data_IF_830709713704
#
_entry.id   IF_830709713704
#
_cell.length_a   1.000
_cell.length_b   1.000
_cell.length_c   1.000
_cell.angle_alpha   90.00
_cell.angle_beta   90.00
_cell.angle_gamma   90.00
#
_symmetry.space_group_name_H-M   'P 1'
#
loop_
_entity.id
_entity.type
_entity.pdbx_description
1 polymer ?
#
# COMPACT_ATOMS: atom_id res chain seq x y z
N UNK A 1 -6.33 26.39 -21.48
CA UNK A 1 -7.34 25.05 -21.04
C UNK A 1 -7.51 24.28 -22.41
N UNK A 2 -7.59 23.42 -22.19
CA UNK A 2 -7.60 22.19 -22.91
C UNK A 2 -7.79 21.10 -22.47
N UNK A 3 -8.83 20.48 -22.18
CA UNK A 3 -9.18 19.15 -21.55
C UNK A 3 -8.89 18.36 -22.73
N UNK A 4 -8.00 17.53 -22.34
CA UNK A 4 -7.51 15.83 -23.14
C UNK A 4 -8.51 15.04 -22.67
N UNK A 5 -9.32 14.68 -23.63
CA UNK A 5 -10.12 13.32 -23.36
C UNK A 5 -9.09 12.53 -23.68
N UNK A 6 -8.81 11.74 -21.55
CA UNK A 6 -8.64 9.89 -22.10
C UNK A 6 -9.42 9.51 -22.54
N UNK A 7 -9.58 8.81 -23.75
CA UNK A 7 -10.49 7.41 -24.34
C UNK A 7 -9.34 5.98 -23.59
N UNK A 8 -10.47 5.15 -23.45
CA UNK A 8 -9.59 3.89 -23.34
C UNK A 8 -9.32 3.14 -24.16
N UNK A 9 -7.93 3.54 -24.70
CA UNK A 9 -7.24 2.96 -25.91
C UNK A 9 -7.20 0.94 -25.16
N UNK A 10 -7.66 0.26 -26.05
CA UNK A 10 -7.94 -1.08 -25.83
C UNK A 10 -6.06 -1.23 -25.94
N UNK A 11 -5.44 -1.60 -24.76
CA UNK A 11 -3.80 -2.33 -24.62
C UNK A 11 -4.18 -3.67 -25.04
N UNK A 12 -3.43 -3.93 -26.27
CA UNK A 12 -3.98 -5.05 -27.02
C UNK A 12 -2.76 -5.70 -26.12
N UNK A 13 -3.27 -6.97 -25.56
CA UNK A 13 -2.59 -7.96 -24.71
C UNK A 13 -1.99 -8.90 -25.69
N UNK A 14 -1.88 -8.79 -26.49
CA UNK A 14 -1.04 -9.82 -27.79
C UNK A 14 0.78 -9.80 -27.31
N UNK A 15 0.89 -8.71 -26.83
CA UNK A 15 2.38 -8.57 -26.76
C UNK A 15 3.32 -8.89 -25.68
N UNK A 16 2.86 -9.55 -24.77
CA UNK A 16 3.11 -9.93 -23.27
C UNK A 16 3.52 -11.23 -23.48
N UNK A 17 3.23 -12.11 -24.96
CA UNK A 17 4.06 -13.53 -25.06
C UNK A 17 5.29 -13.28 -25.27
N UNK A 18 6.10 -13.14 -24.45
CA UNK A 18 7.71 -13.60 -24.73
C UNK A 18 7.80 -15.10 -24.18
N UNK A 19 8.47 -15.46 -25.46
CA UNK A 19 8.61 -16.64 -25.46
C UNK A 19 10.04 -17.54 -24.69
N UNK A 20 8.92 -18.10 -23.62
CA UNK A 20 10.12 -18.99 -22.83
C UNK A 20 9.53 -20.12 -23.14
N UNK A 21 11.02 -20.76 -23.79
CA UNK A 21 10.70 -22.05 -24.15
C UNK A 21 11.12 -22.79 -22.71
N UNK A 22 10.37 -24.18 -22.68
CA UNK A 22 9.92 -25.50 -22.78
C UNK A 22 11.24 -25.59 -21.56
N UNK A 23 10.86 -26.01 -20.29
CA UNK A 23 10.63 -27.11 -19.32
C UNK A 23 9.32 -27.80 -19.08
N UNK A 24 9.36 -29.65 -19.35
CA UNK A 24 8.05 -30.12 -19.56
C UNK A 24 7.54 -30.10 -17.43
N UNK A 25 5.97 -29.54 -17.77
CA UNK A 25 5.18 -29.11 -16.49
C UNK A 25 4.01 -28.12 -17.67
N UNK A 26 3.21 -28.29 -16.71
CA UNK A 26 2.28 -27.09 -17.20
C UNK A 26 2.30 -26.79 -16.00
N UNK A 27 3.46 -24.93 -16.34
CA UNK A 27 3.60 -24.30 -15.50
C UNK A 27 2.57 -23.40 -15.27
N UNK A 28 2.32 -23.84 -13.62
CA UNK A 28 0.86 -23.22 -13.41
C UNK A 28 1.13 -21.13 -13.52
N UNK A 29 0.15 -20.89 -14.34
CA UNK A 29 0.08 -19.46 -14.89
C UNK A 29 -0.33 -18.63 -13.79
N UNK A 30 0.46 -17.43 -13.14
CA UNK A 30 0.99 -16.72 -11.97
C UNK A 30 0.48 -15.67 -12.59
N UNK A 31 -0.61 -14.84 -12.38
CA UNK A 31 -0.58 -13.44 -12.52
C UNK A 31 -0.98 -12.76 -11.06
N UNK A 32 0.18 -11.84 -11.27
CA UNK A 32 0.49 -10.71 -10.26
C UNK A 32 -0.36 -9.25 -10.83
N UNK A 33 -1.24 -8.91 -9.98
CA UNK A 33 -2.02 -7.53 -10.28
C UNK A 33 -1.48 -6.96 -9.06
N UNK A 34 -0.57 -5.83 -8.58
CA UNK A 34 -0.11 -5.07 -7.75
C UNK A 34 -0.50 -3.69 -7.80
N UNK A 35 -1.95 -3.75 -6.56
CA UNK A 35 -2.74 -2.44 -6.88
C UNK A 35 -2.06 -1.42 -5.45
N UNK A 36 -1.11 -0.75 -6.19
CA UNK A 36 -0.71 0.24 -5.44
C UNK A 36 -1.82 0.72 -4.49
N UNK A 37 -1.44 1.12 -3.16
CA UNK A 37 -2.07 2.07 -2.24
C UNK A 37 -3.36 1.25 -1.72
N UNK A 38 -3.52 -0.04 -1.13
CA UNK A 38 -4.47 -0.56 -0.81
C UNK A 38 -5.66 -0.35 0.77
N UNK A 39 -4.35 0.54 1.42
CA UNK A 39 -4.53 1.10 2.66
C UNK A 39 -5.81 2.06 2.27
N UNK A 40 -5.52 3.29 2.23
CA UNK A 40 -6.90 4.14 2.03
C UNK A 40 -7.31 4.05 0.17
N UNK A 41 -7.04 3.13 -0.54
CA UNK A 41 -7.46 2.62 -1.80
C UNK A 41 -8.39 2.18 -1.79
N UNK A 42 -8.36 0.58 -1.30
CA UNK A 42 -9.54 0.17 -1.67
C UNK A 42 -10.90 0.01 -0.80
N UNK A 43 -10.30 0.18 0.18
CA UNK A 43 -11.19 0.21 1.62
C UNK A 43 -11.81 1.22 2.10
N UNK A 44 -11.36 2.75 1.55
CA UNK A 44 -11.49 4.17 2.01
C UNK A 44 -11.42 4.26 3.55
N UNK A 45 -12.11 5.34 3.98
CA UNK A 45 -12.03 5.64 5.32
C UNK A 45 -13.36 5.15 6.02
N UNK A 46 -12.36 3.97 6.99
CA UNK A 46 -13.21 3.15 7.87
C UNK A 46 -12.80 3.70 9.47
N UNK A 47 -12.30 4.23 9.33
CA UNK A 47 -12.03 4.95 11.21
C UNK A 47 -11.12 3.66 11.90
N UNK A 48 -11.77 3.14 12.69
CA UNK A 48 -11.08 2.14 13.47
C UNK A 48 -11.56 1.02 13.37
N UNK A 49 -12.08 0.77 12.46
CA UNK A 49 -12.89 -0.66 12.24
C UNK A 49 -11.45 -1.52 11.30
N UNK A 50 -11.15 -2.97 11.76
CA UNK A 50 -10.80 -3.75 11.79
C UNK A 50 -10.50 -3.89 10.67
N UNK A 51 -9.86 -4.16 9.18
CA UNK A 51 -10.05 -5.01 7.75
C UNK A 51 -8.87 -5.81 7.53
N UNK A 52 -9.92 -6.87 6.49
CA UNK A 52 -8.69 -7.67 6.66
C UNK A 52 -9.13 -8.08 4.68
N UNK A 53 -8.66 -8.90 4.20
CA UNK A 53 -8.93 -9.30 2.86
C UNK A 53 -10.63 -9.90 2.50
N UNK A 54 -11.08 -10.06 3.56
CA UNK A 54 -12.81 -10.56 3.16
C UNK A 54 -13.19 -9.38 3.79
N UNK A 55 -13.02 -7.89 4.09
CA UNK A 55 -13.82 -6.68 3.95
C UNK A 55 -14.24 -6.44 2.99
N UNK A 56 -15.04 -5.75 2.94
CA UNK A 56 -15.84 -5.05 1.24
C UNK A 56 -15.25 -3.66 0.99
N UNK A 57 -15.05 -3.32 -0.31
CA UNK A 57 -14.65 -2.15 -0.57
C UNK A 57 -15.27 -0.70 -0.26
N UNK A 58 -14.56 0.28 0.05
CA UNK A 58 -15.02 1.36 0.51
C UNK A 58 -16.03 2.25 -0.36
N UNK A 59 -15.97 3.41 -0.03
CA UNK A 59 -16.77 4.50 -0.95
C UNK A 59 -15.53 5.35 -1.75
N UNK A 60 -15.67 5.90 -2.85
CA UNK A 60 -15.40 7.27 -3.18
C UNK A 60 -14.23 6.40 -4.26
N UNK A 61 -13.10 7.76 -5.15
CA UNK A 61 -13.44 7.38 -6.28
C UNK A 61 -11.69 6.29 -6.43
N UNK A 62 -10.76 6.18 -5.78
CA UNK A 62 -9.67 5.51 -5.48
C UNK A 62 -10.14 3.99 -5.12
N UNK A 63 -11.87 4.28 -4.35
CA UNK A 63 -12.20 2.55 -3.92
C UNK A 63 -13.01 2.11 -5.31
N UNK A 64 -13.80 2.69 -6.05
CA UNK A 64 -14.16 2.14 -7.09
C UNK A 64 -13.15 2.12 -8.37
N UNK A 65 -11.85 2.99 -8.71
CA UNK A 65 -10.93 2.64 -9.24
C UNK A 65 -10.18 1.11 -8.80
N UNK A 66 -10.25 0.74 -7.51
CA UNK A 66 -9.45 -0.72 -6.77
C UNK A 66 -10.19 -2.01 -7.43
N UNK A 67 -11.00 -1.53 -7.50
CA UNK A 67 -12.84 -2.81 -7.75
C UNK A 67 -12.58 -2.83 -9.25
N UNK A 68 -12.25 -1.78 -9.96
CA UNK A 68 -12.59 -2.11 -11.69
C UNK A 68 -11.33 -2.38 -11.77
N UNK A 69 -9.93 -2.49 -11.12
CA UNK A 69 -8.85 -2.92 -11.06
C UNK A 69 -9.00 -4.42 -11.71
N UNK A 70 -9.33 -5.30 -9.76
CA UNK A 70 -9.60 -6.49 -9.56
C UNK A 70 -10.88 -6.90 -10.52
N UNK A 71 -11.66 -6.29 -11.03
CA UNK A 71 -12.54 -6.99 -12.16
C UNK A 71 -11.92 -7.04 -13.10
N UNK A 72 -11.23 -5.79 -13.57
CA UNK A 72 -10.14 -6.46 -14.98
C UNK A 72 -9.33 -7.72 -14.92
N UNK A 73 -9.45 -8.33 -13.95
CA UNK A 73 -8.18 -9.91 -13.96
C UNK A 73 -9.61 -10.60 -13.59
N UNK A 74 -10.56 -10.71 -13.86
CA UNK A 74 -12.04 -11.92 -14.07
C UNK A 74 -11.88 -13.16 -14.90
N UNK A 75 -11.52 -12.24 -16.10
CA UNK A 75 -11.60 -13.27 -17.11
C UNK A 75 -10.35 -13.85 -17.37
N UNK A 76 -8.88 -13.39 -16.73
CA UNK A 76 -8.11 -14.37 -16.05
C UNK A 76 -7.85 -15.22 -15.27
N UNK A 77 -9.03 -15.03 -14.34
CA UNK A 77 -9.80 -16.06 -13.53
C UNK A 77 -10.70 -17.18 -13.94
N UNK A 78 -11.22 -16.90 -14.14
CA UNK A 78 -12.54 -17.61 -15.65
C UNK A 78 -11.45 -18.65 -16.56
N UNK A 79 -10.18 -18.25 -17.07
CA UNK A 79 -9.18 -18.88 -17.79
C UNK A 79 -9.00 -19.89 -17.10
N UNK A 80 -8.94 -19.80 -15.57
CA UNK A 80 -8.34 -20.58 -14.76
C UNK A 80 -7.04 -20.20 -14.38
N UNK A 81 -6.50 -19.14 -14.54
CA UNK A 81 -4.69 -18.39 -14.25
C UNK A 81 -4.97 -18.26 -12.57
N UNK A 82 -4.26 -18.25 -11.85
CA UNK A 82 -3.87 -18.22 -10.27
C UNK A 82 -3.75 -16.72 -10.53
N UNK A 83 -4.77 -16.22 -9.70
CA UNK A 83 -4.84 -14.37 -9.79
C UNK A 83 -4.47 -14.36 -8.21
N UNK A 84 -3.53 -13.44 -7.88
CA UNK A 84 -3.37 -12.84 -6.93
C UNK A 84 -3.86 -11.11 -7.24
N UNK A 85 -4.14 -10.63 -6.40
CA UNK A 85 -4.62 -8.54 -5.72
C UNK A 85 -3.66 -8.30 -4.56
N UNK A 86 -2.15 -8.18 -5.10
CA UNK A 86 -1.65 -7.35 -4.25
C UNK A 86 -2.35 -5.87 -3.28
N UNK A 87 -2.82 -5.80 -2.25
CA UNK A 87 -3.16 -4.40 -1.78
C UNK A 87 -1.99 -4.28 -0.67
N UNK A 88 -1.48 -3.04 -1.78
CA UNK A 88 -0.12 -2.66 -0.84
C UNK A 88 -0.59 -1.00 0.00
N UNK A 89 -0.01 -1.36 1.34
CA UNK A 89 -0.01 -0.10 2.35
C UNK A 89 0.58 0.77 1.72
N UNK A 90 1.17 1.77 3.00
CA UNK A 90 1.71 2.87 2.63
C UNK A 90 3.38 2.66 2.50
N UNK A 91 4.22 2.39 1.49
CA UNK A 91 5.53 2.20 1.52
C UNK A 91 6.32 2.62 1.95
N UNK A 92 7.29 2.23 2.91
CA UNK A 92 8.19 3.17 3.72
C UNK A 92 9.46 2.28 3.30
N UNK A 93 10.05 3.33 2.43
CA UNK A 93 11.21 3.49 2.05
C UNK A 93 12.10 4.80 1.27
N UNK A 94 13.43 4.93 2.31
CA UNK A 94 14.64 6.14 1.63
C UNK A 94 14.49 6.72 0.44
N UNK A 95 14.30 5.76 -0.97
CA UNK A 95 14.43 5.53 -1.97
C UNK A 95 13.86 6.17 -2.68
N UNK A 96 12.06 6.23 -2.41
CA UNK A 96 10.95 7.11 -3.08
C UNK A 96 9.62 6.92 -1.98
N UNK A 97 8.51 7.37 -2.81
CA UNK A 97 7.39 7.05 -1.99
C UNK A 97 7.12 8.45 -0.79
N UNK A 98 6.69 7.99 -0.10
CA UNK A 98 5.88 8.93 0.99
C UNK A 98 7.07 9.48 2.24
N UNK A 99 8.16 8.02 2.46
CA UNK A 99 8.98 8.41 3.62
C UNK A 99 9.90 10.26 2.99
N UNK A 100 10.91 10.25 2.04
CA UNK A 100 11.47 11.68 1.82
C UNK A 100 10.82 12.49 1.96
N UNK A 101 9.60 12.68 1.37
CA UNK A 101 8.76 14.00 1.30
C UNK A 101 8.51 14.58 3.01
N UNK A 102 7.95 13.08 3.53
CA UNK A 102 8.09 13.28 5.19
C UNK A 102 9.79 14.24 5.67
N UNK A 103 10.67 13.21 5.29
CA UNK A 103 11.98 13.42 5.89
C UNK A 103 12.33 15.21 6.14
N UNK A 104 12.09 15.86 4.84
CA UNK A 104 12.20 17.32 4.76
C UNK A 104 11.79 17.95 6.03
N UNK A 105 10.38 18.03 6.16
CA UNK A 105 10.05 18.98 7.52
C UNK A 105 10.43 18.44 8.61
N UNK A 106 10.37 17.32 9.08
CA UNK A 106 11.03 16.84 9.82
C UNK A 106 12.30 16.68 10.56
N UNK A 107 13.76 16.87 9.24
CA UNK A 107 14.69 17.49 9.51
C UNK A 107 14.61 19.01 9.88
N UNK A 108 14.10 19.56 9.29
CA UNK A 108 13.79 21.08 9.44
C UNK A 108 13.03 21.35 11.08
N UNK A 109 12.55 20.18 11.60
CA UNK A 109 12.17 20.65 13.35
C UNK A 109 10.48 20.99 13.58
N UNK A 110 10.21 21.02 11.98
CA UNK A 110 8.93 21.18 11.78
C UNK A 110 7.74 20.13 11.57
N UNK A 111 8.28 19.05 11.68
CA UNK A 111 7.50 17.85 11.50
C UNK A 111 6.24 17.56 12.84
N UNK A 112 4.95 17.19 12.06
CA UNK A 112 3.76 16.75 13.38
C UNK A 112 2.84 15.64 12.39
N UNK A 113 2.39 15.71 13.54
CA UNK A 113 1.04 14.99 13.15
C UNK A 113 0.24 15.71 12.32
N UNK A 114 -0.86 15.22 11.48
CA UNK A 114 -1.61 15.54 10.20
C UNK A 114 -2.86 15.62 10.97
N UNK A 115 -3.96 16.46 11.26
CA UNK A 115 -5.11 16.89 11.63
C UNK A 115 -5.40 16.35 12.99
N UNK A 116 -6.20 15.32 13.37
CA UNK A 116 -6.19 14.80 14.45
C UNK A 116 -4.97 13.66 14.89
N UNK A 117 -4.53 13.57 13.96
CA UNK A 117 -3.76 12.24 14.06
C UNK A 117 -4.03 11.31 14.29
N UNK A 118 -5.18 10.71 14.89
CA UNK A 118 -6.22 9.36 15.01
C UNK A 118 -5.97 8.44 14.13
N UNK A 119 -6.53 8.96 12.71
CA UNK A 119 -6.30 8.37 11.51
C UNK A 119 -5.10 7.14 11.74
N UNK A 120 -6.19 5.95 11.07
CA UNK A 120 -4.98 4.48 11.04
C UNK A 120 -4.51 4.57 9.80
N UNK A 121 -3.06 4.30 9.81
CA UNK A 121 -1.95 4.20 8.91
C UNK A 121 -1.52 2.86 8.62
N UNK A 122 -1.99 2.02 7.64
CA UNK A 122 -1.11 0.74 7.41
C UNK A 122 -0.06 0.83 6.07
N UNK A 123 1.07 0.44 6.84
CA UNK A 123 2.34 1.01 6.09
C UNK A 123 3.03 -0.73 5.92
N UNK A 124 3.80 -1.11 4.97
CA UNK A 124 4.93 -1.63 4.68
C UNK A 124 6.09 -1.26 4.26
N UNK A 125 7.61 -2.04 4.16
CA UNK A 125 8.98 -1.58 4.21
C UNK A 125 9.06 -2.51 2.48
N UNK A 126 9.63 -1.63 1.79
CA UNK A 126 9.94 -1.99 0.37
C UNK A 126 10.45 -3.60 0.23
N UNK A 127 11.09 -3.76 1.24
CA UNK A 127 11.64 -5.01 1.41
C UNK A 127 10.32 -6.29 1.69
N UNK A 128 9.62 -6.41 2.61
CA UNK A 128 8.80 -6.96 3.07
C UNK A 128 7.63 -6.77 1.62
N UNK A 129 7.51 -5.90 1.00
CA UNK A 129 6.80 -5.92 -0.63
C UNK A 129 7.16 -7.21 -1.49
N UNK A 130 8.73 -7.02 -1.75
CA UNK A 130 9.55 -7.96 -2.32
C UNK A 130 9.37 -9.39 -2.17
N UNK A 131 9.75 -9.62 -0.47
CA UNK A 131 9.54 -10.25 -0.07
C UNK A 131 8.02 -11.29 -0.27
N UNK A 132 7.04 -10.23 0.05
CA UNK A 132 5.21 -11.03 0.22
C UNK A 132 5.38 -11.58 -1.53
N UNK A 133 5.97 -10.89 -2.46
CA UNK A 133 5.59 -11.13 -3.73
C UNK A 133 6.26 -12.13 -3.99
N UNK A 134 7.41 -12.67 -3.59
CA UNK A 134 8.25 -13.82 -4.22
C UNK A 134 7.43 -15.28 -3.26
N UNK A 135 7.08 -14.79 -2.08
CA UNK A 135 6.09 -15.57 -0.99
C UNK A 135 4.82 -16.20 -2.30
N UNK A 136 4.43 -14.67 -2.58
CA UNK A 136 2.91 -15.33 -2.85
C UNK A 136 3.45 -16.18 -4.46
N UNK A 137 4.34 -15.94 -5.39
CA UNK A 137 4.68 -16.72 -6.30
C UNK A 137 5.00 -18.06 -5.67
N UNK A 138 5.72 -18.57 -4.88
CA UNK A 138 6.12 -19.92 -4.25
C UNK A 138 5.07 -20.30 -3.37
N UNK A 139 4.27 -19.79 -2.82
CA UNK A 139 3.07 -20.23 -2.40
C UNK A 139 1.92 -20.56 -3.46
N UNK A 140 1.53 -21.96 -4.10
CA UNK A 140 0.18 -21.97 -4.78
C UNK A 140 -1.02 -21.81 -4.22
N UNK A 141 -0.92 -22.35 -2.88
CA UNK A 141 -2.63 -21.83 -2.43
C UNK A 141 -2.89 -20.32 -2.13
N UNK A 142 -2.08 -19.55 -2.04
CA UNK A 142 -2.06 -17.82 -1.81
C UNK A 142 -3.05 -17.62 -3.31
N UNK A 143 -4.55 -17.60 -3.21
CA UNK A 143 -5.13 -16.24 -4.24
C UNK A 143 -5.96 -15.23 -3.86
N UNK A 144 -6.39 -14.59 -4.78
CA UNK A 144 -7.46 -13.36 -4.66
C UNK A 144 -6.83 -12.40 -4.06
N UNK A 145 -7.87 -11.49 -3.14
CA UNK A 145 -6.98 -10.24 -2.69
C UNK A 145 -5.89 -10.57 -1.61
N UNK A 146 -5.03 -10.12 -1.50
CA UNK A 146 -3.61 -10.17 -0.32
C UNK A 146 -3.41 -8.68 0.41
N UNK A 147 -3.51 -8.53 1.28
CA UNK A 147 -3.02 -7.07 2.33
C UNK A 147 -1.58 -7.38 2.40
N UNK A 148 -1.10 -6.40 1.65
CA UNK A 148 0.38 -6.43 2.00
C UNK A 148 1.26 -5.00 2.55
N UNK A 149 0.42 -5.50 3.97
CA UNK A 149 0.93 -4.07 4.93
C UNK A 149 1.67 -4.79 6.18
N UNK A 150 2.53 -4.18 6.56
CA UNK A 150 2.98 -4.42 8.48
C UNK A 150 1.77 -5.41 9.23
N UNK A 151 1.99 -6.59 9.92
CA UNK A 151 1.09 -6.71 10.85
C UNK A 151 0.54 -5.54 12.19
N UNK A 152 1.24 -4.75 12.24
CA UNK A 152 0.68 -3.67 13.07
C UNK A 152 0.69 -2.13 12.22
N UNK A 153 -1.07 -1.87 12.14
CA UNK A 153 -1.35 -0.49 11.51
C UNK A 153 -1.11 0.24 12.59
N UNK A 154 -0.83 1.41 12.41
CA UNK A 154 -0.44 2.79 13.67
C UNK A 154 -1.22 3.70 13.19
N UNK A 155 -1.27 4.70 14.41
CA UNK A 155 -2.10 5.70 13.89
C UNK A 155 -1.03 6.59 13.65
N UNK A 156 -1.53 8.26 12.85
CA UNK A 156 -0.45 8.93 12.30
C UNK A 156 0.19 9.79 13.39
N UNK A 157 -0.59 9.82 14.96
CA UNK A 157 0.02 10.63 15.32
C UNK A 157 1.01 9.68 16.17
N UNK A 158 1.42 8.15 16.34
CA UNK A 158 2.22 7.29 16.50
C UNK A 158 3.51 6.92 15.68
N UNK A 159 2.92 7.09 14.77
CA UNK A 159 4.14 7.36 12.88
C UNK A 159 4.54 8.47 13.34
N UNK A 160 4.31 9.77 13.53
CA UNK A 160 5.12 10.87 13.62
C UNK A 160 5.87 11.20 14.82
N UNK A 161 5.68 10.89 15.91
CA UNK A 161 6.27 10.22 17.19
C UNK A 161 7.26 9.40 17.19
N UNK A 162 7.12 8.19 16.21
CA UNK A 162 8.05 7.81 15.85
C UNK A 162 9.72 7.65 15.11
N UNK A 163 8.97 8.55 13.62
CA UNK A 163 9.60 9.10 12.83
C UNK A 163 10.37 10.28 13.82
N UNK A 164 9.78 10.98 14.50
CA UNK A 164 10.60 11.73 15.46
C UNK A 164 12.12 11.63 15.73
N UNK A 165 11.42 10.73 16.60
CA UNK A 165 12.43 9.68 17.51
C UNK A 165 13.65 9.42 16.83
N UNK A 166 13.03 7.92 15.30
CA UNK A 166 14.36 8.08 14.64
C UNK A 166 15.41 9.03 14.04
N UNK A 167 15.03 9.97 13.69
CA UNK A 167 15.65 10.88 13.12
C UNK A 167 16.28 12.48 14.18
N UNK A 168 15.83 12.17 15.47
CA UNK A 168 16.63 12.91 16.86
C UNK A 168 15.83 14.49 16.99
N UNK A 169 14.64 14.26 16.24
CA UNK A 169 13.54 15.79 16.05
C UNK A 169 12.71 15.57 16.92
N UNK A 170 11.99 16.69 17.07
CA UNK A 170 10.58 16.81 17.81
C UNK A 170 9.46 17.10 16.83
N UNK A 171 8.89 16.71 17.20
CA UNK A 171 7.30 16.23 16.03
C UNK A 171 6.41 16.94 16.68
N UNK A 172 6.33 18.03 17.05
CA UNK A 172 5.73 19.17 18.38
C UNK A 172 4.76 19.74 17.08
N UNK A 173 4.66 20.28 16.29
CA UNK A 173 4.01 21.20 15.42
C UNK A 173 3.17 20.32 14.05
N UNK A 174 1.61 20.22 14.80
CA UNK A 174 0.71 19.51 13.84
C UNK A 174 0.77 20.40 12.80
N UNK A 175 0.25 19.77 11.46
CA UNK A 175 0.06 20.21 10.55
C UNK A 175 -1.79 20.31 10.43
N UNK A 176 -2.56 21.05 10.25
CA UNK A 176 -3.95 21.53 10.22
C UNK A 176 -4.32 20.61 9.15
N UNK A 177 -5.41 20.08 9.00
CA UNK A 177 -6.23 19.11 7.76
C UNK A 177 -6.61 20.16 7.03
N UNK A 178 -7.11 21.48 7.33
CA UNK A 178 -7.30 22.79 6.16
C UNK A 178 -6.19 23.00 5.28
N UNK A 179 -4.65 22.94 6.23
CA UNK A 179 -3.35 22.91 5.53
C UNK A 179 -3.01 22.05 4.47
N UNK A 180 -3.27 20.91 4.82
CA UNK A 180 -3.06 19.54 4.17
C UNK A 180 -4.06 19.77 2.42
N UNK A 181 -5.11 20.13 3.12
CA UNK A 181 -6.26 19.94 1.95
C UNK A 181 -5.65 21.28 0.93
N UNK A 182 -5.26 22.06 1.52
CA UNK A 182 -4.93 23.41 0.52
C UNK A 182 -3.72 22.98 -0.14
N UNK A 183 -2.73 22.50 0.17
CA UNK A 183 -1.86 21.75 -0.17
C UNK A 183 -1.72 20.99 -1.18
N UNK A 184 -2.70 19.57 -1.22
CA UNK A 184 -2.61 18.35 -1.71
C UNK A 184 -4.21 18.28 -2.14
N UNK A 185 -5.35 19.44 -2.04
CA UNK A 185 -6.69 18.96 -2.53
C UNK A 185 -7.02 17.83 -2.16
N UNK A 186 -8.11 17.61 -3.16
CA UNK A 186 -9.02 15.83 -2.76
C UNK A 186 -7.52 14.64 -2.38
N UNK A 187 -6.69 14.87 -2.61
CA UNK A 187 -5.37 13.66 -2.12
C UNK A 187 -5.11 13.78 -0.88
N UNK A 188 -5.22 14.90 -0.24
CA UNK A 188 -4.84 15.03 1.25
C UNK A 188 -5.77 14.51 1.99
N UNK A 189 -7.86 14.53 1.90
CA UNK A 189 -8.41 13.63 2.57
C UNK A 189 -8.27 11.58 2.52
N UNK A 190 -8.13 11.88 0.71
CA UNK A 190 -7.61 10.22 0.76
C UNK A 190 -6.45 9.54 1.00
N UNK A 191 -5.09 10.58 1.14
CA UNK A 191 -3.78 9.66 1.33
C UNK A 191 -3.57 9.94 3.07
N UNK A 192 -3.96 11.57 3.69
CA UNK A 192 -3.31 11.54 4.68
C UNK A 192 -4.52 12.00 6.00
N UNK A 193 -5.43 11.74 5.37
CA UNK A 193 -6.55 11.93 6.24
C UNK A 193 -7.67 11.12 6.71
N UNK A 194 -8.04 9.76 5.32
CA UNK A 194 -8.46 8.67 5.70
C UNK A 194 -7.89 7.52 6.98
N UNK A 195 -8.50 7.14 7.20
CA UNK A 195 -8.35 6.36 8.44
C UNK A 195 -8.63 4.76 8.28
N UNK A 196 -7.08 3.92 7.97
CA UNK A 196 -7.62 2.34 7.67
C UNK A 196 -6.65 1.32 8.31
N UNK A 197 -7.26 0.87 9.10
CA UNK A 197 -6.57 -0.24 9.61
C UNK A 197 -6.60 -1.92 9.47
N UNK A 198 -5.54 -1.97 8.60
CA UNK A 198 -5.62 -2.67 7.68
C UNK A 198 -4.30 -4.06 8.56
N UNK A 199 -4.78 -5.20 8.41
CA UNK A 199 -4.16 -6.26 8.60
C UNK A 199 -4.06 -7.19 7.48
N UNK A 200 -2.78 -7.91 7.34
CA UNK A 200 -2.33 -8.69 6.52
C UNK A 200 -2.80 -10.66 6.80
N UNK A 201 -3.96 -10.45 6.75
CA UNK A 201 -4.53 -12.22 7.55
C UNK A 201 -4.59 -13.06 6.57
N UNK A 202 -3.79 -13.01 5.54
CA UNK A 202 -3.83 -13.62 4.20
C UNK A 202 -2.17 -14.08 4.24
N UNK A 203 -1.47 -13.24 4.36
CA UNK A 203 -0.12 -13.16 4.46
C UNK A 203 0.81 -14.45 5.40
N UNK A 204 -0.08 -13.75 6.82
CA UNK A 204 0.28 -14.28 8.13
C UNK A 204 -0.57 -15.63 8.10
N UNK A 205 -1.51 -15.85 8.09
CA UNK A 205 -2.13 -17.61 7.57
C UNK A 205 -1.40 -18.64 6.50
N UNK A 206 -0.89 -17.98 5.41
CA UNK A 206 -0.11 -18.76 4.69
C UNK A 206 1.61 -18.78 5.02
N UNK A 207 2.29 -18.27 6.59
CA UNK A 207 3.27 -18.62 6.94
C UNK A 207 4.57 -17.52 6.10
N UNK A 208 3.66 -16.64 6.28
CA UNK A 208 4.73 -15.08 5.50
C UNK A 208 5.33 -15.04 6.81
N UNK A 209 6.94 -14.68 6.87
CA UNK A 209 7.46 -13.83 8.34
C UNK A 209 7.82 -12.74 7.71
N UNK A 210 7.76 -11.46 8.31
CA UNK A 210 8.00 -10.31 8.16
C UNK A 210 9.24 -10.03 8.64
N UNK A 211 10.13 -9.14 7.57
CA UNK A 211 11.53 -9.11 7.71
C UNK A 211 11.34 -7.97 8.47
N UNK A 212 10.18 -6.61 8.52
CA UNK A 212 10.26 -5.57 9.46
C UNK A 212 8.86 -5.30 9.81
N UNK A 213 8.27 -6.04 10.77
CA UNK A 213 6.91 -6.17 11.83
C UNK A 213 6.51 -5.15 12.84
N UNK A 214 7.70 -4.20 12.89
CA UNK A 214 7.93 -2.97 14.37
C UNK A 214 8.39 -1.71 13.26
N UNK A 215 7.68 -1.11 13.38
CA UNK A 215 7.72 0.73 12.89
C UNK A 215 8.89 0.69 13.11
N UNK A 216 9.61 1.04 14.48
CA UNK A 216 10.50 1.80 15.07
C UNK A 216 12.05 1.15 14.34
N UNK A 217 11.55 -0.13 14.13
CA UNK A 217 12.47 -0.53 13.36
C UNK A 217 12.95 -0.29 12.20
N UNK A 218 11.95 -0.66 11.42
CA UNK A 218 11.61 -0.23 9.99
C UNK A 218 12.07 1.34 9.50
N UNK A 219 11.77 1.85 10.56
CA UNK A 219 12.49 3.52 10.22
C UNK A 219 13.88 3.57 10.72
N UNK A 220 13.84 3.45 11.50
CA UNK A 220 15.88 3.45 12.12
C UNK A 220 16.42 2.41 11.12
N UNK A 221 16.12 1.55 10.22
CA UNK A 221 16.59 0.92 9.38
C UNK A 221 16.47 1.58 8.09
N UNK A 222 15.79 2.41 7.37
CA UNK A 222 15.68 3.15 6.53
C UNK A 222 16.33 4.54 6.02
N UNK A 223 16.25 5.08 7.72
CA UNK A 223 17.18 6.46 7.94
C UNK A 223 18.69 6.02 7.90
N UNK A 224 19.12 5.23 8.51
CA UNK A 224 20.54 4.68 8.88
C UNK A 224 21.04 3.85 7.79
N UNK A 225 20.52 3.52 6.98
CA UNK A 225 21.09 2.87 5.70
C UNK A 225 21.47 3.63 4.62
N UNK A 226 22.97 3.42 4.12
CA UNK A 226 23.66 4.33 3.59
C UNK A 226 24.04 4.13 2.28
#
# INVERSE_FOLDING_TARGET
MASLPITPESANLSNITGHFQTGQGPCPRLTIYPIVRAGPGYYGDRGDICLSESSTAGAGFLSDVCRDWEAAALPAEDAGIRVVHLRIGVIISRNGGALPQMLTPFKLGVGGRIGSGRQFWSWVTLEDVVGAIHHVIDNETVRGAVNCVAPEPVTNNDFTKTLGAALGRPSVFPMPAFAARLALGQMANDLLLSSTRVFPRRLESSGYDFLQPNLAHALETEINAR
#
